data_IF_940206790661
#
_entry.id   IF_940206790661
#
_cell.length_a   1.000
_cell.length_b   1.000
_cell.length_c   1.000
_cell.angle_alpha   90.00
_cell.angle_beta   90.00
_cell.angle_gamma   90.00
#
_symmetry.space_group_name_H-M   'P 1'
#
loop_
_entity.id
_entity.type
_entity.pdbx_description
1 polymer ?
#
# COMPACT_ATOMS: atom_id res chain seq x y z
N UNK A 1 -21.97 31.03 77.00
CA UNK A 1 -21.53 30.47 75.55
C UNK A 1 -20.93 31.81 74.78
N UNK A 2 -20.03 32.17 75.06
CA UNK A 2 -19.11 32.99 74.21
C UNK A 2 -18.01 33.17 73.79
N UNK A 3 -17.42 31.87 73.75
CA UNK A 3 -15.68 31.92 73.76
C UNK A 3 -15.76 31.76 71.76
N UNK A 4 -16.75 31.12 71.26
CA UNK A 4 -16.31 30.44 70.06
C UNK A 4 -16.33 31.29 68.66
N UNK A 5 -17.45 32.57 68.85
CA UNK A 5 -17.42 33.38 67.53
C UNK A 5 -16.00 34.35 67.23
N UNK A 6 -15.42 34.66 68.53
CA UNK A 6 -13.77 35.56 68.58
C UNK A 6 -12.59 34.93 67.83
N UNK A 7 -13.01 33.32 67.68
CA UNK A 7 -11.88 32.60 66.66
C UNK A 7 -11.96 32.42 65.30
N UNK A 8 -13.30 32.26 65.16
CA UNK A 8 -13.26 32.19 63.40
C UNK A 8 -13.41 33.41 62.80
N UNK A 9 -13.73 34.65 63.41
CA UNK A 9 -13.08 35.99 63.05
C UNK A 9 -11.97 36.32 63.14
N UNK A 10 -10.97 35.97 64.13
CA UNK A 10 -9.60 36.05 64.14
C UNK A 10 -9.05 35.36 63.27
N UNK A 11 -9.45 33.96 62.85
CA UNK A 11 -8.83 32.95 61.60
C UNK A 11 -9.34 33.60 60.20
N UNK A 12 -10.66 33.87 60.01
CA UNK A 12 -11.10 34.58 59.20
C UNK A 12 -10.39 36.34 58.92
N UNK A 13 -9.81 37.05 59.70
CA UNK A 13 -9.11 37.97 59.49
C UNK A 13 -7.42 37.65 58.70
N UNK A 14 -6.88 36.21 59.77
CA UNK A 14 -5.79 35.58 59.14
C UNK A 14 -5.34 35.06 57.96
N UNK A 15 -6.43 34.90 57.62
CA UNK A 15 -6.66 34.00 56.36
C UNK A 15 -6.53 35.53 54.98
N UNK A 16 -7.29 36.32 55.39
CA UNK A 16 -7.42 37.51 54.20
C UNK A 16 -6.87 38.71 54.17
N UNK A 17 -5.99 38.43 55.75
CA UNK A 17 -4.53 39.37 55.42
C UNK A 17 -3.37 38.44 54.61
N UNK A 18 -3.36 36.88 54.71
CA UNK A 18 -2.46 36.16 54.21
C UNK A 18 -2.49 36.34 52.79
N UNK A 19 -4.44 35.78 52.67
CA UNK A 19 -4.25 36.21 50.94
C UNK A 19 -3.53 37.68 50.22
N UNK A 20 -3.89 38.17 51.35
CA UNK A 20 -3.91 40.05 50.41
C UNK A 20 -2.26 40.35 50.42
N UNK A 21 -1.65 39.64 51.80
CA UNK A 21 -0.14 39.47 51.74
C UNK A 21 0.59 38.75 50.38
N UNK A 22 -0.22 38.32 49.73
CA UNK A 22 0.47 37.12 48.68
C UNK A 22 0.40 38.14 47.18
N UNK A 23 -0.40 38.89 47.08
CA UNK A 23 -0.49 39.85 45.76
C UNK A 23 -0.36 41.05 45.89
N UNK A 24 1.30 41.02 46.26
CA UNK A 24 1.44 42.52 45.47
C UNK A 24 2.46 41.86 44.39
N UNK A 25 1.23 42.39 43.53
CA UNK A 25 1.15 42.63 41.86
C UNK A 25 2.80 43.29 41.99
N UNK A 26 3.63 43.42 41.15
CA UNK A 26 4.45 43.99 41.13
C UNK A 26 4.41 44.52 39.25
N UNK A 27 3.51 45.54 39.52
CA UNK A 27 3.15 46.42 38.45
C UNK A 27 4.29 47.37 37.79
N UNK A 28 5.07 46.80 36.41
CA UNK A 28 6.73 47.22 36.35
C UNK A 28 5.94 48.79 35.54
N UNK A 29 6.24 49.81 35.61
CA UNK A 29 5.84 51.19 34.80
C UNK A 29 6.32 50.98 33.38
N UNK A 30 5.62 51.68 32.51
CA UNK A 30 6.62 51.76 31.05
C UNK A 30 7.26 52.05 31.12
N UNK A 31 7.99 53.35 31.75
CA UNK A 31 8.70 54.31 31.58
C UNK A 31 10.41 53.45 32.72
N UNK A 32 10.11 52.47 33.10
CA UNK A 32 11.20 51.30 34.13
C UNK A 32 11.88 50.68 32.77
N UNK A 33 13.14 50.75 32.99
CA UNK A 33 14.35 49.59 32.14
C UNK A 33 13.91 48.63 31.57
N UNK A 34 13.06 48.00 33.26
CA UNK A 34 13.06 46.50 33.69
C UNK A 34 11.82 46.02 32.39
N UNK A 35 10.59 47.29 32.72
CA UNK A 35 9.81 46.42 31.25
C UNK A 35 9.77 46.13 30.20
N UNK A 36 11.36 46.44 29.22
CA UNK A 36 11.91 46.34 28.07
C UNK A 36 11.73 45.05 28.50
N UNK A 37 12.43 44.34 29.32
CA UNK A 37 13.33 43.06 29.39
C UNK A 37 12.04 42.16 30.15
N UNK A 38 10.80 42.61 30.54
CA UNK A 38 10.07 41.54 31.06
C UNK A 38 8.96 41.18 29.61
N UNK A 39 9.03 42.08 28.36
CA UNK A 39 8.55 42.22 27.05
C UNK A 39 9.29 40.92 26.45
N UNK A 40 10.37 41.23 26.54
CA UNK A 40 11.25 40.52 25.59
C UNK A 40 11.14 38.69 26.24
N UNK A 41 11.46 38.46 27.48
CA UNK A 41 11.12 37.22 28.39
C UNK A 41 9.92 36.36 27.46
N UNK A 42 8.90 37.50 27.97
CA UNK A 42 7.74 37.02 27.52
C UNK A 42 6.85 36.83 26.30
N UNK A 43 8.22 37.73 25.50
CA UNK A 43 7.62 37.20 23.69
C UNK A 43 8.87 36.25 23.44
N UNK A 44 9.88 36.08 23.86
CA UNK A 44 10.49 34.63 23.94
C UNK A 44 9.89 33.36 24.53
N UNK A 45 9.45 33.46 25.39
CA UNK A 45 8.70 32.09 26.20
C UNK A 45 7.68 31.46 24.98
N UNK A 46 6.70 32.67 24.46
CA UNK A 46 6.05 32.30 23.54
C UNK A 46 6.76 31.86 22.49
N UNK A 47 7.49 32.04 21.97
CA UNK A 47 8.41 31.35 20.63
C UNK A 47 8.92 30.47 20.82
N UNK A 48 9.31 30.20 22.14
CA UNK A 48 10.08 28.68 22.57
C UNK A 48 8.45 27.83 23.35
N UNK A 49 8.09 28.34 23.56
CA UNK A 49 6.36 27.41 23.24
C UNK A 49 5.99 27.12 22.45
N UNK A 50 5.46 27.71 21.49
CA UNK A 50 5.27 27.52 20.06
C UNK A 50 6.49 26.48 19.23
N UNK A 51 8.00 26.66 19.75
CA UNK A 51 8.84 25.60 19.08
C UNK A 51 8.18 24.12 19.42
N UNK A 52 8.39 24.16 20.77
CA UNK A 52 7.74 23.12 21.82
C UNK A 52 6.46 22.05 21.33
N UNK A 53 5.45 22.87 21.05
CA UNK A 53 4.07 22.54 20.95
C UNK A 53 4.33 22.10 19.14
N UNK A 54 4.99 22.45 18.60
CA UNK A 54 5.08 22.72 16.86
C UNK A 54 5.97 20.99 17.01
N UNK A 55 7.40 21.03 17.22
CA UNK A 55 7.93 19.66 17.45
C UNK A 55 7.31 18.55 18.35
N UNK A 56 6.86 18.65 19.15
CA UNK A 56 5.80 17.64 19.84
C UNK A 56 4.63 16.96 18.87
N UNK A 57 3.96 18.00 18.65
CA UNK A 57 3.02 17.10 17.02
C UNK A 57 3.28 17.00 16.01
N UNK A 58 5.02 17.78 15.39
CA UNK A 58 5.20 17.39 14.39
C UNK A 58 5.83 15.89 14.55
N UNK A 59 7.20 15.83 15.06
CA UNK A 59 7.41 14.48 15.46
C UNK A 59 7.08 13.22 15.73
N UNK A 60 5.82 13.49 16.84
CA UNK A 60 4.81 12.26 16.45
C UNK A 60 3.94 12.07 15.82
N UNK A 61 3.63 12.90 14.55
CA UNK A 61 3.05 12.40 13.81
C UNK A 61 3.92 11.52 12.48
N UNK A 62 4.89 12.27 13.04
CA UNK A 62 5.95 11.04 11.81
C UNK A 62 5.88 9.77 11.88
N UNK A 63 5.68 8.60 11.02
CA UNK A 63 5.62 7.21 11.13
C UNK A 63 6.99 6.78 11.07
N UNK A 64 7.53 5.84 11.90
CA UNK A 64 9.03 5.63 11.78
C UNK A 64 8.96 4.65 10.70
N UNK A 65 8.19 3.42 10.04
CA UNK A 65 8.05 2.94 8.87
C UNK A 65 8.86 4.02 7.55
N UNK A 66 7.91 4.75 7.26
CA UNK A 66 7.83 6.02 6.77
C UNK A 66 9.26 6.82 6.65
N UNK A 67 9.50 7.25 8.05
CA UNK A 67 10.90 7.53 7.93
C UNK A 67 11.84 6.58 7.55
N UNK A 68 11.79 5.61 7.85
CA UNK A 68 12.83 4.33 7.25
C UNK A 68 12.71 4.21 5.78
N UNK A 69 11.82 4.75 4.92
CA UNK A 69 11.58 4.02 3.45
C UNK A 69 12.38 5.46 2.97
N UNK A 70 11.93 6.52 3.53
CA UNK A 70 12.50 8.12 3.28
C UNK A 70 14.35 8.02 3.43
N UNK A 71 14.39 7.65 4.18
CA UNK A 71 16.03 7.67 4.34
C UNK A 71 16.84 6.47 3.00
N UNK A 72 16.49 5.85 2.71
CA UNK A 72 16.43 4.82 1.48
C UNK A 72 16.47 4.90 0.65
N UNK A 73 15.00 5.43 -0.32
CA UNK A 73 14.65 5.70 -1.38
C UNK A 73 14.24 7.41 -1.42
N UNK A 74 14.03 8.38 -0.19
CA UNK A 74 13.98 9.82 -0.77
C UNK A 74 14.82 10.68 -1.47
N UNK A 75 14.70 11.50 -1.87
CA UNK A 75 15.79 12.87 -2.53
C UNK A 75 17.22 12.93 -1.34
N UNK A 76 17.95 13.22 -1.37
CA UNK A 76 19.37 13.21 -0.80
C UNK A 76 19.06 14.03 -0.10
N UNK A 77 18.37 15.51 0.25
CA UNK A 77 18.05 16.12 0.81
C UNK A 77 16.46 14.95 2.26
N UNK A 78 15.94 14.39 1.47
CA UNK A 78 14.89 14.00 2.59
C UNK A 78 15.68 13.07 3.48
N UNK A 79 16.99 11.97 2.61
CA UNK A 79 17.22 10.97 3.46
C UNK A 79 18.33 11.77 4.36
N UNK A 80 18.50 12.58 4.86
CA UNK A 80 19.64 13.28 5.64
C UNK A 80 18.28 13.78 6.63
N UNK A 81 17.30 14.28 6.36
CA UNK A 81 16.15 14.78 7.10
C UNK A 81 15.64 13.83 8.05
N UNK A 82 15.19 12.16 7.32
CA UNK A 82 14.96 10.95 8.15
C UNK A 82 15.62 10.41 8.92
N UNK A 83 16.88 10.70 8.46
CA UNK A 83 18.03 9.59 9.20
C UNK A 83 18.07 9.95 10.78
N UNK A 84 18.25 11.70 10.52
CA UNK A 84 18.26 12.53 11.88
C UNK A 84 17.33 12.58 12.49
N UNK A 85 16.03 12.40 12.44
CA UNK A 85 15.07 12.66 12.69
C UNK A 85 14.66 10.55 13.69
N UNK A 86 14.74 10.21 12.54
CA UNK A 86 15.01 8.40 13.19
C UNK A 86 16.01 8.45 14.23
N UNK A 87 17.39 8.65 13.87
CA UNK A 87 18.13 8.73 15.06
C UNK A 87 18.10 9.71 16.41
N UNK A 88 16.99 10.28 16.39
CA UNK A 88 16.87 10.82 17.68
C UNK A 88 15.43 10.10 17.87
N UNK A 89 14.45 9.78 17.21
CA UNK A 89 12.95 8.39 17.58
C UNK A 89 13.80 7.33 18.12
N UNK A 90 14.83 6.61 18.17
CA UNK A 90 15.63 5.88 18.16
C UNK A 90 16.02 5.47 20.03
N UNK A 91 16.10 6.48 20.61
CA UNK A 91 16.50 6.82 21.89
C UNK A 91 15.27 6.97 22.59
N UNK A 92 14.47 7.08 22.13
CA UNK A 92 12.72 6.21 22.68
C UNK A 92 11.84 7.12 22.58
N UNK A 93 11.11 6.83 21.97
CA UNK A 93 9.43 7.98 20.78
C UNK A 93 9.20 8.63 22.28
N UNK A 94 8.71 7.65 23.10
CA UNK A 94 8.22 8.33 24.69
C UNK A 94 9.02 9.06 25.30
N UNK A 95 10.22 8.64 25.15
CA UNK A 95 11.18 9.70 25.99
C UNK A 95 11.31 11.03 25.32
N UNK A 96 11.37 11.31 24.22
CA UNK A 96 10.87 12.35 23.41
C UNK A 96 9.88 13.48 23.53
N UNK A 97 8.94 12.45 23.30
CA UNK A 97 7.31 12.81 23.88
C UNK A 97 7.23 13.71 24.95
N UNK A 98 7.94 12.54 26.13
CA UNK A 98 7.76 13.45 27.45
C UNK A 98 8.51 14.75 27.73
N UNK A 99 9.95 14.62 27.55
CA UNK A 99 10.81 15.75 27.37
C UNK A 99 10.12 16.96 26.85
N UNK A 100 9.96 16.94 25.30
CA UNK A 100 9.21 18.16 25.04
C UNK A 100 7.80 18.45 25.33
N UNK A 101 7.00 17.86 26.40
CA UNK A 101 5.88 17.93 26.50
C UNK A 101 6.07 18.67 28.07
N UNK A 102 7.13 18.05 28.76
CA UNK A 102 7.72 18.61 30.06
C UNK A 102 8.29 20.20 29.85
N UNK A 103 8.83 20.37 28.72
CA UNK A 103 9.17 21.69 28.23
C UNK A 103 8.17 22.69 27.86
N UNK A 104 7.82 22.24 27.86
CA UNK A 104 5.93 22.77 26.85
C UNK A 104 5.44 23.66 27.96
N UNK A 105 5.20 22.28 29.07
CA UNK A 105 4.41 22.59 30.33
C UNK A 105 5.24 23.72 31.32
N UNK A 106 6.43 23.74 30.88
CA UNK A 106 7.71 24.45 32.20
C UNK A 106 7.02 26.06 31.68
N UNK A 107 7.37 26.23 30.03
CA UNK A 107 6.92 27.36 29.45
C UNK A 107 5.95 27.86 29.21
N UNK A 108 4.72 27.20 29.44
CA UNK A 108 3.50 27.85 29.41
C UNK A 108 2.36 28.05 30.81
N UNK A 109 3.61 27.74 31.79
CA UNK A 109 3.71 28.02 33.30
C UNK A 109 4.47 29.06 33.66
N UNK A 110 5.13 29.39 33.17
CA UNK A 110 6.14 30.60 33.39
C UNK A 110 5.49 31.60 32.64
N UNK A 111 5.43 31.97 31.13
CA UNK A 111 4.56 32.75 31.05
C UNK A 111 3.27 34.03 31.23
N UNK A 112 2.44 33.78 32.42
CA UNK A 112 1.57 33.86 32.89
C UNK A 112 2.27 34.90 33.73
N UNK A 113 3.49 34.28 34.81
CA UNK A 113 4.07 35.40 35.52
C UNK A 113 4.62 36.76 35.04
N UNK A 114 5.37 36.32 34.33
CA UNK A 114 6.07 37.27 33.23
C UNK A 114 4.91 38.53 32.92
N UNK A 115 4.33 37.79 32.25
CA UNK A 115 2.97 39.04 31.52
C UNK A 115 1.95 39.53 32.44
N UNK A 116 1.57 38.81 33.76
CA UNK A 116 0.90 40.13 34.60
C UNK A 116 2.12 41.07 35.15
N UNK A 117 3.16 41.06 35.58
CA UNK A 117 4.21 42.00 35.69
C UNK A 117 4.04 43.46 34.66
N UNK A 118 4.01 43.07 33.29
CA UNK A 118 3.68 43.90 32.14
C UNK A 118 2.31 44.51 31.60
N UNK A 119 1.12 43.69 31.77
CA UNK A 119 -0.46 44.12 31.38
C UNK A 119 -0.78 44.68 33.01
N UNK A 120 -0.89 43.95 34.11
CA UNK A 120 -1.02 44.71 35.58
C UNK A 120 -2.42 44.50 36.07
N UNK A 121 -2.43 42.61 36.24
CA UNK A 121 -3.63 42.42 36.30
C UNK A 121 -5.33 42.52 36.01
N UNK A 122 -5.82 41.84 35.91
CA UNK A 122 -7.15 41.21 35.49
C UNK A 122 -7.76 40.75 34.75
N UNK A 123 -8.58 40.26 34.42
CA UNK A 123 -9.59 39.28 33.94
C UNK A 123 -9.74 39.26 31.95
N UNK A 124 -9.07 40.56 31.64
CA UNK A 124 -9.09 41.27 30.13
C UNK A 124 -7.30 40.91 29.85
N UNK A 125 -6.71 40.77 30.39
CA UNK A 125 -4.86 40.86 30.72
C UNK A 125 -4.99 39.10 30.68
N UNK A 126 -5.56 37.95 31.50
CA UNK A 126 -5.57 36.71 31.59
C UNK A 126 -6.13 36.63 29.65
N UNK A 127 -7.79 36.97 29.32
CA UNK A 127 -8.00 36.66 28.29
C UNK A 127 -6.80 36.76 27.35
N UNK A 128 -6.73 37.99 27.26
CA UNK A 128 -5.61 38.27 25.97
C UNK A 128 -4.20 37.68 26.14
N UNK A 129 -3.33 37.30 27.02
CA UNK A 129 -2.44 36.47 27.36
C UNK A 129 -2.86 34.86 26.99
N UNK A 130 -3.62 34.26 27.46
CA UNK A 130 -4.36 33.28 26.75
C UNK A 130 -4.48 33.05 25.57
N UNK A 131 -4.92 34.25 24.50
CA UNK A 131 -5.51 33.96 23.32
C UNK A 131 -4.21 34.07 22.36
N UNK A 132 -2.94 35.01 22.97
CA UNK A 132 -2.23 35.58 22.59
C UNK A 132 -1.34 33.61 22.44
N UNK A 133 -1.16 33.21 23.80
CA UNK A 133 -0.64 31.81 23.82
C UNK A 133 -1.14 31.00 23.00
N UNK A 134 -2.28 30.67 23.00
CA UNK A 134 -3.01 29.82 22.12
C UNK A 134 -3.04 30.11 20.95
N UNK A 135 -2.76 30.81 19.49
CA UNK A 135 -2.69 31.19 18.78
C UNK A 135 -1.22 31.00 18.40
N UNK A 136 -0.44 31.97 18.60
CA UNK A 136 1.20 32.13 18.71
C UNK A 136 2.03 31.60 19.08
N UNK A 137 1.96 30.57 19.76
CA UNK A 137 2.45 29.56 20.72
C UNK A 137 1.79 28.16 20.64
N UNK A 138 0.75 28.24 20.32
CA UNK A 138 0.24 26.68 19.72
C UNK A 138 -0.10 26.59 18.66
N UNK A 139 -1.79 26.76 18.08
CA UNK A 139 -1.86 26.45 16.83
C UNK A 139 -0.98 26.82 15.93
N UNK A 140 -0.56 27.84 15.83
CA UNK A 140 -0.01 28.05 14.32
C UNK A 140 1.66 27.38 13.99
N UNK A 141 2.13 27.61 15.09
CA UNK A 141 3.42 26.53 15.08
C UNK A 141 3.15 25.06 15.13
N UNK A 142 2.22 24.24 15.59
CA UNK A 142 1.67 22.90 15.49
C UNK A 142 0.84 22.88 13.96
N UNK A 143 0.49 23.58 13.48
CA UNK A 143 -0.42 23.90 11.95
C UNK A 143 0.96 23.59 11.06
N UNK A 144 2.47 24.38 10.97
CA UNK A 144 3.20 24.29 10.62
C UNK A 144 4.11 23.47 10.57
N UNK A 145 4.16 22.66 11.70
CA UNK A 145 5.10 21.53 12.16
C UNK A 145 4.16 20.05 11.89
N UNK A 146 2.80 20.50 11.54
CA UNK A 146 2.84 19.39 10.84
C UNK A 146 2.57 19.03 9.37
N UNK A 147 2.96 20.59 8.51
CA UNK A 147 2.89 20.28 7.23
C UNK A 147 4.27 19.96 7.18
N UNK A 148 5.55 20.66 7.40
CA UNK A 148 7.03 20.72 7.55
C UNK A 148 7.42 19.81 8.62
N UNK A 149 7.03 18.61 8.93
CA UNK A 149 7.70 18.13 10.43
C UNK A 149 8.79 17.42 10.36
N UNK A 150 9.29 16.89 9.11
CA UNK A 150 9.94 16.58 8.71
C UNK A 150 11.68 17.39 8.51
N UNK A 151 11.20 18.58 7.60
CA UNK A 151 12.65 19.50 7.84
C UNK A 151 12.86 19.94 8.99
N UNK A 152 11.83 20.42 9.55
CA UNK A 152 11.84 21.29 11.35
C UNK A 152 12.39 20.41 12.16
N UNK A 153 11.56 19.12 12.15
CA UNK A 153 12.06 17.97 13.23
C UNK A 153 13.67 17.63 13.02
N UNK A 154 13.94 17.55 11.92
CA UNK A 154 15.69 17.16 11.41
C UNK A 154 16.55 18.55 11.84
N UNK A 155 15.88 19.78 11.71
CA UNK A 155 16.62 21.15 11.93
C UNK A 155 16.42 20.90 13.16
N UNK A 156 15.90 20.98 14.44
CA UNK A 156 15.92 20.86 16.04
C UNK A 156 16.15 19.62 16.13
N UNK A 157 16.91 18.46 15.92
CA UNK A 157 16.86 16.94 16.14
C UNK A 157 18.51 17.24 17.24
N UNK A 158 19.32 18.23 17.04
CA UNK A 158 20.43 17.74 17.69
C UNK A 158 20.03 18.47 19.08
N UNK A 159 19.25 20.10 19.19
CA UNK A 159 18.51 20.79 20.42
C UNK A 159 17.77 19.45 20.93
N UNK A 160 16.76 19.19 20.57
CA UNK A 160 15.65 18.46 21.15
C UNK A 160 16.97 17.36 21.97
N UNK A 161 17.41 16.58 21.48
CA UNK A 161 18.55 15.50 21.41
C UNK A 161 19.71 15.77 23.26
N UNK A 162 19.86 17.10 22.85
CA UNK A 162 19.98 18.16 24.01
C UNK A 162 19.68 18.04 25.37
N UNK A 163 18.75 18.19 25.02
CA UNK A 163 17.10 18.45 26.03
C UNK A 163 16.77 17.33 26.92
N UNK A 164 17.24 16.39 25.89
CA UNK A 164 16.42 15.07 26.23
C UNK A 164 17.51 14.29 27.55
N UNK A 165 18.75 14.65 26.88
CA UNK A 165 19.81 14.39 27.79
C UNK A 165 20.21 14.62 29.19
N UNK A 166 19.34 16.26 28.99
CA UNK A 166 19.61 17.09 30.15
C UNK A 166 18.19 16.47 31.23
N UNK A 167 17.35 16.41 30.06
CA UNK A 167 16.12 15.89 31.32
C UNK A 167 15.70 14.85 31.24
N UNK A 168 16.81 13.91 31.15
CA UNK A 168 17.10 12.08 31.22
C UNK A 168 16.73 11.79 32.60
N UNK A 169 17.06 12.26 33.50
CA UNK A 169 16.72 11.49 35.03
C UNK A 169 15.18 11.58 35.40
N UNK A 170 14.52 12.64 34.45
CA UNK A 170 12.78 12.81 34.94
C UNK A 170 12.42 12.42 33.95
N UNK A 171 12.73 12.59 32.28
CA UNK A 171 11.98 12.00 31.73
C UNK A 171 11.88 10.60 31.48
N UNK A 172 13.36 9.74 31.82
CA UNK A 172 13.16 8.27 32.00
C UNK A 172 12.08 7.66 32.55
N UNK A 173 12.26 7.74 33.78
CA UNK A 173 10.81 6.61 34.86
C UNK A 173 9.63 7.21 34.19
N UNK A 174 9.39 8.39 33.73
CA UNK A 174 7.96 8.47 33.49
C UNK A 174 7.99 8.04 31.91
N UNK A 175 8.90 8.16 30.69
CA UNK A 175 8.69 7.23 29.85
C UNK A 175 8.59 5.55 29.56
N UNK A 176 9.68 4.75 30.64
CA UNK A 176 9.28 3.62 30.97
C UNK A 176 8.00 3.22 31.59
N UNK A 177 7.23 4.19 32.16
CA UNK A 177 5.51 4.03 32.93
C UNK A 177 4.76 3.82 31.63
N UNK A 178 5.14 5.08 30.79
CA UNK A 178 4.39 4.56 29.40
C UNK A 178 4.71 3.76 28.64
N UNK A 179 6.16 3.03 28.48
CA UNK A 179 6.28 1.97 27.66
C UNK A 179 5.56 0.64 28.45
N UNK A 180 5.64 0.59 29.59
CA UNK A 180 5.01 -0.16 30.28
C UNK A 180 3.64 -0.59 29.95
N UNK A 181 2.42 0.85 30.20
CA UNK A 181 0.99 1.02 30.01
C UNK A 181 0.65 0.83 28.72
N UNK A 182 1.48 1.38 27.50
CA UNK A 182 1.14 1.28 26.47
C UNK A 182 2.05 0.38 25.19
N UNK A 183 2.86 -0.52 25.80
CA UNK A 183 3.72 -0.80 25.18
C UNK A 183 4.89 -0.33 24.71
N UNK A 184 5.95 -1.26 24.23
CA UNK A 184 7.62 -0.03 23.70
C UNK A 184 7.03 -0.20 22.46
N UNK A 185 6.97 1.26 21.45
CA UNK A 185 6.83 1.37 20.61
C UNK A 185 8.04 0.86 19.41
N UNK A 186 8.47 -0.11 19.59
CA UNK A 186 9.51 -0.80 18.68
C UNK A 186 9.15 -1.59 18.10
N UNK A 187 7.77 -2.39 18.09
CA UNK A 187 7.66 -2.94 16.91
C UNK A 187 7.08 -2.22 15.78
N UNK A 188 7.85 -2.56 14.60
CA UNK A 188 7.35 -1.72 13.20
C UNK A 188 5.82 -1.82 12.86
N UNK A 189 5.10 -1.26 12.76
CA UNK A 189 3.71 -1.45 12.12
C UNK A 189 4.01 -2.95 11.16
N UNK A 190 3.80 -3.61 11.21
CA UNK A 190 3.72 -5.04 9.74
C UNK A 190 2.20 -4.73 9.55
N UNK A 191 2.45 -4.28 8.05
CA UNK A 191 1.34 -4.51 7.52
C UNK A 191 1.10 -5.31 7.06
N UNK A 192 -0.35 -6.01 7.48
CA UNK A 192 -0.91 -6.96 6.69
C UNK A 192 -1.15 -7.22 5.48
N UNK A 193 -0.87 -8.31 4.95
CA UNK A 193 -0.88 -8.64 3.44
C UNK A 193 -2.10 -7.68 2.82
N UNK A 194 -3.33 -7.63 3.64
CA UNK A 194 -4.14 -7.46 3.32
C UNK A 194 -4.04 -5.77 3.10
N UNK A 195 -3.38 -5.14 4.37
CA UNK A 195 -3.50 -3.49 4.14
C UNK A 195 -2.42 -3.64 3.36
N UNK A 196 -1.63 -4.46 2.73
CA UNK A 196 -0.96 -3.66 1.66
C UNK A 196 -1.48 -4.01 0.20
N UNK A 197 -2.40 -4.94 0.22
CA UNK A 197 -3.27 -5.16 -0.81
C UNK A 197 -4.32 -3.73 -1.01
N UNK A 198 -4.70 -3.31 0.06
CA UNK A 198 -5.61 -2.17 -0.16
C UNK A 198 -5.01 -1.18 0.10
N UNK A 199 -3.78 -0.66 0.21
CA UNK A 199 -2.68 0.47 -0.59
C UNK A 199 -2.67 0.30 -2.14
N UNK A 200 -2.21 -0.96 -2.45
CA UNK A 200 -2.19 -0.95 -3.78
C UNK A 200 -3.16 -0.76 -4.41
N UNK A 201 -4.26 -1.13 -4.24
CA UNK A 201 -5.44 -0.94 -5.02
C UNK A 201 -6.47 0.40 -5.00
N UNK A 202 -5.76 1.12 -4.05
CA UNK A 202 -6.05 2.50 -3.63
C UNK A 202 -5.45 3.51 -4.44
N UNK A 203 -4.51 3.10 -5.52
CA UNK A 203 -3.62 3.95 -6.17
C UNK A 203 -2.81 5.22 -5.46
N UNK A 204 -2.20 4.58 -3.95
CA UNK A 204 -1.89 5.98 -3.36
C UNK A 204 -0.38 6.34 -3.88
N UNK A 205 0.17 6.03 -4.96
CA UNK A 205 1.30 6.92 -5.73
C UNK A 205 0.69 6.79 -6.95
N UNK A 206 0.74 8.19 -7.36
CA UNK A 206 0.20 8.66 -8.78
C UNK A 206 1.55 8.34 -10.11
N UNK A 207 2.56 7.53 -9.20
CA UNK A 207 3.43 6.90 -10.31
C UNK A 207 3.54 5.35 -10.72
N UNK A 208 2.83 4.47 -10.38
CA UNK A 208 2.93 3.05 -11.39
C UNK A 208 1.37 3.25 -11.75
N UNK A 209 1.84 2.73 -13.00
CA UNK A 209 0.85 2.50 -14.22
C UNK A 209 0.29 1.46 -13.66
N UNK A 210 -1.19 1.45 -14.51
CA UNK A 210 -2.54 1.12 -14.52
C UNK A 210 -2.27 -0.91 -13.62
N UNK A 211 -1.27 -0.73 -14.88
CA UNK A 211 -1.42 -2.15 -15.43
C UNK A 211 -0.25 -3.05 -14.57
N UNK A 212 0.97 -1.97 -14.06
CA UNK A 212 1.71 -2.36 -12.40
C UNK A 212 1.09 -2.11 -11.17
N UNK A 213 0.21 -1.67 -11.24
CA UNK A 213 -0.82 -1.93 -9.79
C UNK A 213 -1.84 -3.61 -9.87
N UNK A 214 -2.20 -3.85 -10.92
CA UNK A 214 -2.66 -4.86 -11.31
C UNK A 214 -2.01 -5.96 -11.29
N UNK A 215 -0.67 -5.82 -11.91
CA UNK A 215 0.43 -7.33 -11.65
C UNK A 215 0.86 -7.35 -10.47
N UNK A 216 0.93 -6.06 -9.57
CA UNK A 216 1.41 -5.72 -8.16
C UNK A 216 0.11 -6.85 -6.85
N UNK A 217 -1.05 -6.56 -7.37
CA UNK A 217 -2.01 -6.83 -6.80
C UNK A 217 -2.36 -8.45 -6.91
N UNK A 218 -2.23 -8.99 -8.27
CA UNK A 218 -2.41 -10.70 -8.68
C UNK A 218 -1.10 -11.08 -8.03
N UNK A 219 -0.11 -10.56 -7.61
CA UNK A 219 1.34 -11.21 -7.14
C UNK A 219 0.79 -11.36 -5.43
N UNK A 220 -0.07 -10.54 -4.48
CA UNK A 220 -0.23 -10.42 -3.76
C UNK A 220 -0.97 -11.49 -2.87
N UNK A 221 -2.68 -11.58 -4.48
CA UNK A 221 -3.59 -12.96 -4.43
C UNK A 221 -2.81 -13.92 -4.61
N UNK A 222 -1.87 -14.14 -5.10
CA UNK A 222 -1.19 -15.56 -6.46
C UNK A 222 -1.19 -16.50 -5.43
N UNK A 223 -0.16 -16.07 -3.76
CA UNK A 223 -0.02 -17.39 -2.91
C UNK A 223 -1.45 -18.01 -2.03
N UNK A 224 -2.28 -17.06 -2.56
CA UNK A 224 -3.79 -17.55 -1.76
C UNK A 224 -4.82 -18.25 -2.99
N UNK A 225 -4.42 -18.59 -3.74
CA UNK A 225 -5.53 -18.84 -4.82
C UNK A 225 -4.61 -20.21 -4.98
N UNK A 226 -5.89 -21.65 -5.13
CA UNK A 226 -5.50 -22.97 -5.48
C UNK A 226 -6.22 -23.43 -6.83
N UNK A 227 -5.22 -24.15 -7.11
CA UNK A 227 -5.02 -24.96 -8.96
C UNK A 227 -6.57 -24.95 -9.06
N UNK A 228 -7.32 -25.68 -7.90
CA UNK A 228 -8.78 -25.92 -7.92
C UNK A 228 -9.70 -24.70 -8.68
N UNK A 229 -8.91 -23.18 -8.57
CA UNK A 229 -9.39 -22.41 -8.75
C UNK A 229 -9.82 -21.96 -10.55
N UNK A 230 -8.39 -22.53 -11.00
CA UNK A 230 -8.26 -21.87 -12.32
C UNK A 230 -7.97 -23.02 -13.27
N UNK A 231 -8.22 -24.61 -12.74
CA UNK A 231 -8.27 -25.36 -13.79
C UNK A 231 -8.93 -24.74 -15.11
N UNK A 232 -8.99 -26.03 -16.28
CA UNK A 232 -9.46 -26.42 -17.09
C UNK A 232 -10.47 -27.69 -16.55
N UNK A 233 -11.91 -27.56 -16.95
CA UNK A 233 -12.95 -28.83 -16.57
C UNK A 233 -11.85 -29.84 -17.99
N UNK A 234 -12.46 -31.22 -17.17
CA UNK A 234 -12.25 -32.21 -18.23
C UNK A 234 -13.36 -31.88 -19.23
N UNK A 235 -14.07 -31.52 -18.98
CA UNK A 235 -15.54 -31.25 -19.94
C UNK A 235 -14.77 -30.56 -21.29
N UNK A 236 -14.12 -29.49 -21.27
CA UNK A 236 -13.73 -28.48 -21.69
C UNK A 236 -12.51 -28.93 -22.27
N UNK A 237 -11.50 -29.95 -21.71
CA UNK A 237 -10.15 -30.53 -22.40
C UNK A 237 -10.48 -31.05 -23.24
N UNK A 238 -9.58 -31.01 -24.42
CA UNK A 238 -9.47 -31.76 -25.53
C UNK A 238 -8.61 -33.00 -25.13
N UNK A 239 -9.16 -34.58 -24.73
CA UNK A 239 -8.09 -35.89 -24.41
C UNK A 239 -8.90 -36.68 -25.23
N UNK A 240 -7.79 -37.76 -25.68
CA UNK A 240 -7.71 -38.46 -26.52
C UNK A 240 -7.76 -40.44 -25.84
N UNK A 241 -8.65 -40.99 -26.28
CA UNK A 241 -8.71 -42.66 -25.49
C UNK A 241 -7.23 -43.28 -25.83
N UNK A 242 -6.96 -44.01 -25.45
CA UNK A 242 -5.88 -45.07 -25.72
C UNK A 242 -5.63 -45.84 -26.60
N UNK A 243 -6.52 -46.17 -27.17
CA UNK A 243 -6.80 -47.33 -28.24
C UNK A 243 -6.97 -46.55 -29.50
N UNK A 244 -7.26 -45.57 -29.51
CA UNK A 244 -7.52 -45.09 -30.97
C UNK A 244 -6.51 -44.92 -31.70
N UNK A 245 -6.82 -45.67 -33.09
CA UNK A 245 -5.64 -45.60 -34.15
C UNK A 245 -5.42 -44.06 -35.14
N UNK A 246 -4.38 -43.78 -35.04
CA UNK A 246 -3.60 -42.75 -35.42
C UNK A 246 -3.65 -42.45 -36.93
N UNK A 247 -4.47 -42.11 -36.95
CA UNK A 247 -5.02 -42.50 -38.85
C UNK A 247 -5.19 -40.95 -39.19
N UNK A 248 -4.97 -40.48 -40.44
CA UNK A 248 -5.39 -38.96 -41.17
C UNK A 248 -6.43 -37.96 -40.52
N UNK A 249 -7.54 -38.77 -40.04
CA UNK A 249 -8.22 -38.06 -39.52
C UNK A 249 -8.20 -37.32 -38.23
N UNK A 250 -7.63 -38.35 -37.35
CA UNK A 250 -7.03 -37.59 -36.10
C UNK A 250 -5.90 -36.60 -36.06
N UNK A 251 -5.12 -36.95 -37.42
CA UNK A 251 -3.88 -35.87 -37.34
C UNK A 251 -4.36 -34.57 -37.38
N UNK A 252 -5.41 -34.37 -38.89
CA UNK A 252 -6.18 -33.42 -39.05
C UNK A 252 -7.01 -32.88 -37.83
N UNK A 253 -7.52 -33.53 -36.73
CA UNK A 253 -8.13 -32.78 -35.40
C UNK A 253 -7.35 -32.43 -34.75
N UNK A 254 -6.30 -33.11 -34.12
CA UNK A 254 -5.67 -32.44 -33.32
C UNK A 254 -4.52 -31.02 -34.15
N UNK A 255 -4.07 -31.20 -35.47
CA UNK A 255 -3.88 -30.04 -35.86
C UNK A 255 -4.31 -29.11 -35.95
N UNK A 256 -5.98 -29.07 -36.21
CA UNK A 256 -7.01 -27.77 -36.28
C UNK A 256 -7.53 -27.56 -34.58
N UNK A 257 -6.63 -28.36 -33.70
CA UNK A 257 -6.87 -27.67 -31.97
C UNK A 257 -5.94 -27.23 -32.04
N UNK A 258 -4.74 -27.79 -32.29
CA UNK A 258 -3.32 -26.32 -31.69
C UNK A 258 -2.99 -26.69 -30.93
N UNK A 259 -3.45 -27.87 -30.03
CA UNK A 259 -2.71 -28.21 -28.49
C UNK A 259 -1.54 -28.89 -29.06
N UNK A 260 -0.16 -28.59 -28.41
CA UNK A 260 0.73 -29.08 -28.50
C UNK A 260 0.85 -30.20 -27.40
N UNK A 261 0.55 -30.14 -26.73
CA UNK A 261 0.55 -31.42 -26.07
C UNK A 261 -1.30 -32.03 -26.21
N UNK A 262 -1.69 -33.46 -25.74
CA UNK A 262 -2.76 -33.74 -25.53
C UNK A 262 -2.39 -35.01 -24.77
N UNK A 263 -3.43 -34.80 -23.60
CA UNK A 263 -3.73 -35.73 -22.61
C UNK A 263 -4.09 -37.35 -22.91
N UNK A 264 -3.99 -37.94 -22.36
CA UNK A 264 -4.24 -39.45 -23.35
C UNK A 264 -5.12 -40.26 -22.16
N UNK A 265 -6.38 -40.68 -21.84
CA UNK A 265 -6.67 -41.27 -21.04
C UNK A 265 -7.19 -43.31 -21.53
N UNK A 266 -7.25 -43.99 -20.54
CA UNK A 266 -7.66 -45.60 -20.75
C UNK A 266 -8.93 -45.39 -21.13
N UNK A 267 -8.61 -46.16 -22.49
CA UNK A 267 -10.09 -46.38 -23.09
C UNK A 267 -11.55 -47.18 -22.62
N UNK A 268 -10.79 -48.19 -21.55
CA UNK A 268 -11.84 -48.51 -20.37
C UNK A 268 -12.01 -47.82 -19.10
N UNK A 269 -11.47 -46.67 -18.90
CA UNK A 269 -11.28 -46.66 -17.67
C UNK A 269 -11.09 -44.58 -17.63
N UNK A 270 -12.41 -44.04 -18.48
CA UNK A 270 -12.25 -42.21 -19.08
C UNK A 270 -11.40 -41.58 -17.82
N UNK A 271 -11.78 -41.61 -16.00
CA UNK A 271 -11.12 -40.95 -15.34
C UNK A 271 -9.75 -41.37 -15.38
N UNK A 272 -8.98 -42.43 -15.76
CA UNK A 272 -7.55 -42.73 -16.08
C UNK A 272 -6.79 -42.38 -16.92
N UNK A 273 -5.84 -41.26 -16.51
CA UNK A 273 -4.81 -41.22 -17.67
C UNK A 273 -3.71 -41.61 -17.57
N UNK A 274 -2.91 -42.37 -18.69
CA UNK A 274 -1.89 -42.67 -18.90
C UNK A 274 -0.72 -41.70 -19.02
N UNK A 275 -0.94 -40.56 -19.55
CA UNK A 275 0.18 -39.35 -19.87
C UNK A 275 -0.10 -38.53 -20.93
N UNK A 276 0.88 -38.19 -21.83
CA UNK A 276 0.82 -36.72 -22.61
C UNK A 276 1.18 -37.33 -23.79
N UNK A 277 0.77 -37.37 -24.34
CA UNK A 277 1.17 -37.58 -25.91
C UNK A 277 1.36 -36.02 -27.04
N UNK A 278 2.58 -35.64 -26.91
CA UNK A 278 3.25 -34.63 -27.79
C UNK A 278 3.02 -34.53 -29.13
N UNK A 279 2.45 -33.45 -29.62
CA UNK A 279 2.16 -33.22 -30.92
C UNK A 279 3.02 -33.72 -31.79
N UNK A 280 4.42 -33.19 -31.41
CA UNK A 280 6.08 -33.26 -32.18
C UNK A 280 6.48 -35.14 -32.29
N UNK A 281 5.43 -36.10 -31.25
CA UNK A 281 6.15 -37.11 -31.86
C UNK A 281 5.13 -38.11 -33.01
N UNK A 282 3.93 -37.34 -33.43
CA UNK A 282 3.15 -37.93 -34.69
C UNK A 282 4.12 -36.93 -35.71
N UNK A 283 5.79 -36.26 -36.07
CA UNK A 283 6.10 -35.43 -37.03
C UNK A 283 7.35 -36.72 -37.89
N UNK A 284 7.32 -37.42 -36.99
CA UNK A 284 8.33 -38.72 -37.78
C UNK A 284 6.97 -40.38 -37.97
N UNK A 285 6.20 -40.07 -37.34
CA UNK A 285 5.05 -41.12 -37.59
C UNK A 285 4.39 -41.56 -39.40
N UNK A 286 4.90 -42.92 -40.01
CA UNK A 286 4.24 -43.17 -40.96
C UNK A 286 2.89 -43.58 -40.61
N UNK A 287 1.51 -43.23 -41.41
CA UNK A 287 0.54 -43.36 -40.95
C UNK A 287 0.01 -44.95 -41.81
N UNK A 288 0.72 -45.21 -42.20
CA UNK A 288 0.60 -46.57 -42.67
C UNK A 288 0.61 -48.20 -42.03
N UNK A 289 1.60 -47.41 -40.49
CA UNK A 289 1.90 -48.20 -39.44
C UNK A 289 0.81 -48.38 -38.34
N UNK A 290 -0.62 -47.82 -38.89
CA UNK A 290 -2.02 -47.99 -38.14
C UNK A 290 -1.93 -48.21 -36.60
N UNK A 291 -0.95 -47.24 -36.05
CA UNK A 291 0.00 -47.40 -34.45
C UNK A 291 -1.22 -46.23 -33.46
N UNK A 292 -1.90 -47.37 -32.21
CA UNK A 292 -2.56 -46.80 -31.27
C UNK A 292 -2.04 -45.53 -30.90
N UNK A 293 -2.74 -44.78 -30.29
CA UNK A 293 -2.41 -43.44 -29.32
C UNK A 293 -1.35 -43.36 -28.29
N UNK A 294 -2.07 -44.41 -27.48
CA UNK A 294 -1.19 -45.04 -26.33
C UNK A 294 0.49 -45.34 -26.75
N UNK A 295 1.10 -45.37 -28.07
CA UNK A 295 2.51 -45.73 -28.38
C UNK A 295 3.03 -43.92 -28.80
N UNK A 296 2.81 -43.16 -28.44
CA UNK A 296 2.98 -41.84 -28.29
C UNK A 296 2.74 -41.31 -27.14
N UNK A 297 2.53 -42.16 -26.16
CA UNK A 297 2.30 -41.39 -24.95
C UNK A 297 3.88 -41.35 -24.39
N UNK A 298 4.64 -40.09 -24.23
CA UNK A 298 6.01 -39.92 -23.80
C UNK A 298 6.25 -39.75 -22.63
N UNK A 299 5.62 -38.96 -22.19
CA UNK A 299 5.24 -37.87 -21.29
C UNK A 299 4.58 -38.34 -19.93
N UNK A 300 4.96 -38.41 -18.75
CA UNK A 300 3.98 -38.52 -17.69
C UNK A 300 3.09 -37.31 -17.60
N UNK A 301 1.54 -37.56 -16.74
CA UNK A 301 0.75 -36.62 -16.22
C UNK A 301 0.95 -36.79 -15.13
N UNK A 302 1.90 -35.86 -13.96
CA UNK A 302 1.50 -35.78 -12.99
C UNK A 302 0.29 -35.10 -12.34
N UNK A 303 -0.40 -35.73 -11.36
CA UNK A 303 -1.37 -35.51 -10.69
C UNK A 303 -1.16 -34.82 -8.95
N UNK A 304 -2.20 -33.57 -8.64
CA UNK A 304 -2.13 -32.51 -7.78
C UNK A 304 -3.52 -32.96 -7.47
N UNK A 305 -3.41 -32.59 -5.72
CA UNK A 305 -4.99 -32.02 -5.33
C UNK A 305 -5.44 -30.75 -5.63
N UNK A 306 -6.69 -30.52 -5.50
CA UNK A 306 -7.16 -28.58 -6.09
C UNK A 306 -6.97 -27.96 -5.33
N UNK A 307 -6.84 -28.24 -3.76
CA UNK A 307 -6.01 -27.29 -2.66
C UNK A 307 -4.75 -26.93 -3.00
N UNK A 308 -3.71 -27.62 -3.74
CA UNK A 308 -2.29 -27.08 -4.00
C UNK A 308 -2.44 -26.22 -4.30
N UNK A 309 -1.56 -25.04 -4.18
CA UNK A 309 -1.54 -23.33 -4.42
C UNK A 309 -0.57 -23.53 -5.13
N UNK A 310 -1.25 -22.30 -6.23
CA UNK A 310 -0.43 -21.51 -7.01
C UNK A 310 1.11 -21.10 -7.10
N UNK A 311 1.42 -21.00 -6.27
CA UNK A 311 3.20 -20.97 -6.03
C UNK A 311 3.64 -22.04 -5.47
N UNK A 312 3.16 -23.13 -5.09
CA UNK A 312 3.42 -24.60 -5.06
C UNK A 312 3.70 -25.87 -6.67
N UNK A 313 2.49 -25.03 -7.50
CA UNK A 313 2.31 -25.70 -8.99
C UNK A 313 3.36 -24.54 -9.49
N UNK A 314 3.77 -23.75 -9.64
CA UNK A 314 4.71 -22.48 -10.11
C UNK A 314 6.15 -23.15 -9.81
N UNK A 315 6.36 -23.66 -8.71
CA UNK A 315 7.41 -24.28 -8.43
C UNK A 315 8.09 -25.70 -9.25
N UNK A 316 6.71 -26.89 -8.83
CA UNK A 316 6.73 -28.14 -10.12
C UNK A 316 7.14 -27.54 -10.89
N UNK A 317 6.65 -26.52 -11.66
CA UNK A 317 6.40 -26.26 -13.20
C UNK A 317 8.43 -26.15 -13.46
N UNK A 318 8.74 -25.12 -12.91
CA UNK A 318 9.59 -24.59 -12.42
C UNK A 318 11.30 -25.54 -12.54
N UNK A 319 10.72 -26.64 -12.35
CA UNK A 319 11.62 -27.90 -12.53
C UNK A 319 11.64 -28.37 -13.67
N UNK A 320 11.12 -28.37 -14.83
CA UNK A 320 11.14 -28.55 -16.14
C UNK A 320 11.07 -30.05 -15.97
N UNK A 321 10.19 -30.83 -15.28
CA UNK A 321 9.92 -32.17 -15.00
C UNK A 321 8.31 -32.76 -15.84
N UNK A 322 7.30 -31.38 -15.84
CA UNK A 322 6.20 -31.18 -16.60
C UNK A 322 5.68 -29.87 -17.01
N UNK A 323 4.79 -29.35 -17.92
CA UNK A 323 4.13 -28.16 -17.98
C UNK A 323 2.74 -28.26 -18.46
N UNK A 324 2.27 -29.33 -17.47
CA UNK A 324 1.30 -29.56 -17.17
C UNK A 324 0.61 -30.61 -15.96
N UNK A 325 -0.32 -30.16 -15.26
CA UNK A 325 -1.03 -30.93 -14.12
C UNK A 325 -2.41 -31.88 -14.29
N UNK A 326 -2.47 -32.78 -13.82
CA UNK A 326 -3.72 -33.31 -13.38
C UNK A 326 -4.16 -32.98 -11.88
N UNK A 327 -4.88 -32.37 -12.26
CA UNK A 327 -5.88 -32.19 -10.68
C UNK A 327 -6.85 -32.91 -10.68
N UNK A 328 -6.61 -33.46 -9.32
CA UNK A 328 -7.83 -34.66 -8.90
C UNK A 328 -7.70 -34.93 -7.64
N UNK A 329 -9.04 -35.45 -7.12
CA UNK A 329 -9.55 -35.55 -5.71
C UNK A 329 -8.23 -36.60 -5.01
N UNK A 330 -7.98 -37.65 -5.79
CA UNK A 330 -7.26 -38.51 -5.39
C UNK A 330 -5.95 -38.65 -6.09
N UNK A 331 -5.25 -37.56 -5.96
CA UNK A 331 -3.82 -37.89 -6.32
C UNK A 331 -2.86 -39.13 -6.48
N UNK A 332 -3.04 -39.91 -7.73
CA UNK A 332 -2.20 -41.34 -7.57
C UNK A 332 -3.16 -42.57 -8.12
N UNK A 333 -4.48 -42.18 -8.13
CA UNK A 333 -5.43 -43.64 -8.29
C UNK A 333 -6.04 -42.91 -9.72
N UNK A 334 -6.35 -44.21 -10.05
CA UNK A 334 -7.46 -43.94 -11.58
C UNK A 334 -8.32 -43.36 -11.65
N UNK A 335 -8.69 -42.38 -10.53
CA UNK A 335 -9.76 -42.13 -10.31
C UNK A 335 -10.21 -40.19 -9.92
N UNK A 336 -11.21 -39.91 -9.56
CA UNK A 336 -11.17 -38.29 -9.10
C UNK A 336 -10.55 -37.32 -9.47
N UNK A 337 -10.44 -37.70 -11.16
CA UNK A 337 -9.68 -36.23 -12.06
C UNK A 337 -10.73 -35.39 -12.77
N UNK A 338 -10.31 -34.15 -11.98
CA UNK A 338 -11.34 -33.01 -11.91
C UNK A 338 -10.77 -31.67 -13.50
N UNK A 339 -9.93 -31.73 -13.68
CA UNK A 339 -9.21 -30.98 -14.55
C UNK A 339 -7.76 -31.25 -15.07
N UNK A 340 -7.40 -30.12 -15.58
CA UNK A 340 -5.68 -30.31 -16.25
C UNK A 340 -5.85 -28.30 -15.46
N UNK A 341 -4.47 -28.13 -15.64
CA UNK A 341 -3.58 -27.08 -15.14
C UNK A 341 -2.40 -26.97 -15.67
N UNK A 342 -2.21 -25.59 -16.44
CA UNK A 342 -1.11 -25.55 -17.29
C UNK A 342 -0.10 -24.35 -16.67
N UNK A 343 1.39 -24.65 -17.10
CA UNK A 343 2.46 -23.50 -17.10
C UNK A 343 1.97 -21.82 -17.61
N UNK A 344 0.99 -21.88 -18.02
CA UNK A 344 0.29 -21.13 -19.13
C UNK A 344 -0.61 -20.01 -18.31
N UNK A 345 -1.86 -21.24 -18.04
CA UNK A 345 -2.70 -20.92 -16.84
C UNK A 345 -2.20 -20.39 -15.57
N UNK A 346 -1.59 -20.21 -15.00
CA UNK A 346 -0.60 -19.69 -13.76
C UNK A 346 -0.11 -18.83 -13.56
N UNK A 347 0.68 -18.35 -15.42
CA UNK A 347 1.33 -17.49 -15.28
C UNK A 347 0.51 -15.92 -16.20
N UNK A 348 -1.06 -16.94 -16.28
CA UNK A 348 -2.11 -15.83 -16.58
C UNK A 348 -2.66 -15.52 -15.73
N UNK A 349 -2.82 -16.00 -14.75
CA UNK A 349 -3.12 -15.55 -13.35
C UNK A 349 -2.23 -14.53 -12.58
N UNK A 350 -1.12 -14.95 -12.77
CA UNK A 350 -0.30 -13.65 -12.11
C UNK A 350 -0.12 -12.35 -12.89
N UNK A 351 -0.18 -12.48 -14.25
CA UNK A 351 0.22 -11.17 -14.61
C UNK A 351 -1.75 -10.34 -15.49
N UNK A 352 -2.95 -11.03 -14.89
CA UNK A 352 -4.09 -11.03 -14.64
C UNK A 352 -4.35 -10.54 -16.17
N UNK A 353 -3.84 -11.05 -16.94
CA UNK A 353 -4.43 -11.03 -19.00
C UNK A 353 -4.14 -12.60 -19.56
N UNK A 354 -5.00 -12.78 -20.31
CA UNK A 354 -4.93 -14.11 -20.86
C UNK A 354 -4.19 -13.73 -22.11
N UNK A 355 -3.11 -14.86 -21.92
CA UNK A 355 -1.73 -14.98 -23.24
C UNK A 355 -2.32 -15.50 -25.01
N UNK A 356 -2.57 -15.02 -25.68
CA UNK A 356 -2.99 -15.38 -26.97
C UNK A 356 -2.03 -16.20 -27.64
N UNK A 357 -1.86 -17.22 -28.00
CA UNK A 357 -1.20 -18.36 -28.62
C UNK A 357 -1.32 -17.39 -30.10
N UNK A 358 -0.40 -17.93 -31.01
CA UNK A 358 -0.49 -17.75 -32.49
C UNK A 358 -1.71 -18.48 -33.36
N UNK A 359 -1.89 -19.93 -32.44
CA UNK A 359 -3.03 -20.57 -33.10
C UNK A 359 -4.00 -20.54 -32.43
N UNK A 360 -4.48 -19.46 -31.43
CA UNK A 360 -5.76 -19.39 -30.52
C UNK A 360 -6.84 -19.11 -31.62
N UNK A 361 -7.98 -19.25 -31.36
CA UNK A 361 -8.74 -18.68 -32.51
C UNK A 361 -10.01 -17.77 -31.38
N UNK A 362 -9.87 -18.19 -30.06
CA UNK A 362 -10.61 -17.43 -28.89
C UNK A 362 -9.37 -16.46 -28.43
N UNK A 363 -9.83 -15.24 -27.68
CA UNK A 363 -9.21 -14.84 -26.59
C UNK A 363 -9.63 -15.74 -24.91
N UNK A 364 -10.48 -16.23 -24.56
CA UNK A 364 -10.79 -17.03 -23.76
C UNK A 364 -11.75 -18.08 -23.54
N UNK A 365 -11.78 -19.46 -23.61
CA UNK A 365 -12.05 -20.11 -24.32
C UNK A 365 -13.87 -20.10 -23.16
N UNK A 366 -13.72 -19.70 -22.31
CA UNK A 366 -15.24 -19.52 -21.77
C UNK A 366 -16.17 -18.69 -22.22
N UNK A 367 -15.67 -17.66 -23.07
CA UNK A 367 -16.35 -16.32 -23.51
C UNK A 367 -16.60 -16.32 -25.10
N UNK A 368 -15.71 -17.23 -25.66
CA UNK A 368 -15.23 -17.48 -27.25
C UNK A 368 -15.49 -16.27 -27.68
N UNK A 369 -14.75 -15.07 -27.32
CA UNK A 369 -14.22 -14.08 -27.64
C UNK A 369 -13.49 -13.89 -28.77
N UNK A 370 -13.34 -13.64 -30.23
CA UNK A 370 -12.92 -14.05 -31.21
C UNK A 370 -11.39 -13.57 -31.63
N UNK A 371 -9.98 -14.00 -31.46
CA UNK A 371 -9.16 -13.00 -31.62
C UNK A 371 -9.00 -12.36 -33.00
N UNK A 372 -8.96 -10.43 -32.89
CA UNK A 372 -9.51 -10.46 -34.09
C UNK A 372 -7.68 -9.62 -33.80
N UNK A 373 -6.41 -10.67 -35.19
CA UNK A 373 -5.00 -10.27 -35.35
C UNK A 373 -5.18 -9.42 -36.70
N UNK A 374 -4.20 -8.14 -36.10
CA UNK A 374 -4.28 -6.65 -37.31
C UNK A 374 -3.23 -7.74 -38.13
N UNK A 375 -3.20 -7.68 -39.52
CA UNK A 375 -2.69 -8.03 -40.64
C UNK A 375 -1.41 -7.08 -40.99
N UNK A 376 -0.56 -7.44 -40.58
CA UNK A 376 0.90 -6.47 -40.72
C UNK A 376 1.59 -6.98 -41.77
N UNK A 377 2.37 -6.33 -42.85
CA UNK A 377 2.90 -6.45 -43.42
C UNK A 377 4.14 -7.27 -42.95
N UNK A 378 4.44 -8.46 -43.30
CA UNK A 378 5.73 -9.07 -42.75
C UNK A 378 7.00 -7.86 -42.90
N UNK A 379 7.20 -7.44 -43.48
CA UNK A 379 8.16 -6.42 -43.85
C UNK A 379 8.41 -5.33 -42.83
N UNK A 380 7.43 -4.44 -42.04
CA UNK A 380 7.77 -3.58 -41.39
C UNK A 380 7.29 -3.60 -39.67
N UNK A 381 7.10 -4.66 -39.40
CA UNK A 381 6.33 -4.50 -38.00
C UNK A 381 8.23 -4.45 -36.76
N UNK A 382 8.09 -3.16 -36.67
CA UNK A 382 8.76 -3.14 -35.45
C UNK A 382 7.90 -3.36 -34.09
N UNK A 383 8.40 -3.81 -32.80
CA UNK A 383 7.39 -3.95 -32.16
C UNK A 383 6.40 -2.95 -31.21
N UNK A 384 7.06 -1.46 -31.41
CA UNK A 384 6.41 -0.54 -31.33
C UNK A 384 4.91 0.01 -31.89
N UNK A 385 5.08 -0.47 -33.12
CA UNK A 385 3.86 -0.35 -34.00
C UNK A 385 2.79 -1.11 -33.44
N UNK A 386 2.74 -2.56 -33.04
CA UNK A 386 2.32 -3.78 -32.92
C UNK A 386 1.56 -3.08 -31.09
N UNK A 387 1.99 -2.37 -30.50
CA UNK A 387 1.63 -1.86 -29.31
C UNK A 387 0.85 -0.43 -29.35
N UNK A 388 0.59 0.64 -30.47
CA UNK A 388 0.02 1.48 -30.75
C UNK A 388 -1.22 0.98 -31.71
N UNK A 389 -1.13 -0.03 -32.57
CA UNK A 389 -2.62 -0.80 -33.33
C UNK A 389 -3.27 -1.14 -31.96
N UNK A 390 -3.16 -1.77 -31.30
CA UNK A 390 -3.33 -2.57 -29.58
C UNK A 390 -4.19 -1.05 -28.95
N UNK A 391 -3.35 -0.29 -28.94
CA UNK A 391 -4.33 1.25 -27.70
C UNK A 391 -5.11 1.78 -28.76
N UNK A 392 -4.67 1.96 -29.96
CA UNK A 392 -6.17 2.93 -31.55
C UNK A 392 -7.13 1.68 -31.48
N UNK A 393 -7.06 0.02 -31.07
CA UNK A 393 -8.26 -0.56 -31.23
C UNK A 393 -9.10 -0.63 -30.21
N UNK A 394 -8.43 -0.45 -29.06
CA UNK A 394 -8.84 -0.56 -27.41
C UNK A 394 -10.18 0.37 -27.11
N UNK A 395 -9.13 2.05 -27.67
CA UNK A 395 -10.10 3.11 -27.87
C UNK A 395 -11.36 3.16 -28.96
N UNK A 396 -11.23 1.82 -29.82
CA UNK A 396 -12.05 2.04 -30.86
C UNK A 396 -13.35 1.17 -30.12
N UNK A 397 -13.06 -0.03 -29.21
CA UNK A 397 -13.98 -0.63 -28.58
C UNK A 397 -15.05 0.25 -27.23
N UNK A 398 -13.97 0.89 -26.86
CA UNK A 398 -14.37 2.15 -25.62
C UNK A 398 -15.55 3.00 -26.15
N UNK A 399 -15.49 3.57 -27.61
CA UNK A 399 -16.21 4.31 -28.38
C UNK A 399 -17.52 3.94 -28.46
N UNK A 400 -17.14 1.90 -28.83
CA UNK A 400 -18.39 1.65 -29.54
C UNK A 400 -19.41 1.21 -28.58
N UNK A 401 -19.45 1.07 -27.16
CA UNK A 401 -20.85 0.99 -26.38
C UNK A 401 -21.81 1.92 -26.67
N UNK A 402 -22.63 1.33 -27.01
CA UNK A 402 -23.87 2.44 -26.78
C UNK A 402 -24.25 3.31 -25.88
N UNK A 403 -23.87 4.70 -25.54
CA UNK A 403 -24.50 5.31 -24.50
C UNK A 403 -26.18 5.66 -24.44
N UNK A 404 -26.38 4.83 -23.26
CA UNK A 404 -28.33 4.99 -23.32
C UNK A 404 -28.48 6.70 -23.03
N UNK A 405 -29.16 7.12 -24.00
CA UNK A 405 -29.58 8.56 -24.05
C UNK A 405 -30.30 8.96 -22.41
N UNK A 406 -30.00 9.57 -22.01
CA UNK A 406 -30.29 10.78 -20.78
C UNK A 406 -30.27 12.00 -21.59
N UNK A 407 -31.64 12.10 -21.71
CA UNK A 407 -32.17 13.91 -22.14
C UNK A 407 -31.52 14.89 -22.63
N UNK A 408 -31.89 15.70 -23.34
CA UNK A 408 -31.12 16.86 -23.45
C UNK A 408 -31.23 17.95 -22.64
N UNK A 409 -30.63 19.18 -23.05
CA UNK A 409 -31.18 20.21 -23.75
C UNK A 409 -29.91 20.48 -24.82
N UNK A 410 -30.68 21.55 -26.14
CA UNK A 410 -29.57 21.76 -27.26
C UNK A 410 -29.15 22.94 -27.07
N UNK A 411 -27.93 23.24 -27.66
CA UNK A 411 -27.48 24.66 -28.21
C UNK A 411 -27.01 24.13 -29.09
N UNK A 412 -27.04 24.87 -30.46
CA UNK A 412 -26.63 25.58 -31.77
C UNK A 412 -24.61 25.70 -31.57
N UNK A 413 -24.33 25.31 -32.69
CA UNK A 413 -23.67 26.13 -33.48
C UNK A 413 -21.75 25.71 -33.92
N UNK A 414 -22.04 25.17 -35.20
CA UNK A 414 -20.71 25.43 -36.48
C UNK A 414 -19.78 23.97 -36.62
N UNK A 415 -20.38 23.97 -37.68
CA UNK A 415 -19.38 22.81 -38.91
C UNK A 415 -17.94 23.76 -38.96
N UNK A 416 -16.64 23.15 -38.91
CA UNK A 416 -15.85 23.61 -39.61
C UNK A 416 -15.32 22.15 -40.56
N UNK A 417 -15.03 23.11 -41.35
CA UNK A 417 -14.68 21.90 -42.53
C UNK A 417 -13.27 21.37 -42.36
N UNK A 418 -12.89 20.21 -43.02
CA UNK A 418 -11.51 19.78 -42.66
C UNK A 418 -11.26 19.28 -44.71
N UNK A 419 -10.08 19.46 -44.92
CA UNK A 419 -9.88 19.33 -46.57
C UNK A 419 -9.61 18.13 -46.27
N UNK A 420 -9.89 17.75 -47.86
CA UNK A 420 -9.45 16.22 -48.26
C UNK A 420 -8.17 16.66 -49.16
N UNK A 421 -6.64 15.71 -48.72
CA UNK A 421 -5.81 15.64 -49.23
C UNK A 421 -4.84 14.48 -48.40
N UNK A 422 -5.16 13.67 -48.92
CA UNK A 422 -4.00 12.18 -49.01
C UNK A 422 -4.30 10.88 -49.52
N UNK A 423 -4.22 10.79 -50.39
CA UNK A 423 -4.70 9.59 -51.31
C UNK A 423 -2.94 8.59 -50.87
#
# INVERSE_FOLDING_TARGET
MDGSAGSLAGMSAAINTALSSTGKHVHVDPSDPRFMWYILIAVALVLLGGIFSGLTLGLMALDTINLQVLSQAGTPEEQEQASRVLSLLKIGRHLVLVVLLLCNTLVNTSLPVFLDSVIGGGWIAILGATGLELIFGEVIPQAICNKYGLAIGATFAPFVRALVYLLYPIGKPLAMFLDHLFGAHGEGVRYRKAELKAFVSLGVEDKLADDELLLLGNVLEFSEKAVGTIMTPLSDTYCLPSDRVVDTELVDEVLRKGHTRVPVYEATRPSSFLGIMPLRALVRYDLADEKAVRAFVTQALPQCPPDLSLVEAMNYFQTGMSHMLLVSTNPGEPRGALGIVTLEDIVEELLGKEIIDETDRYVDMQSRIPVIRPRYPIHQSGIRRIFEGRLNHRRMLLQSTPHTPSSQPAATGRLVDIPSEYV
#
